data_IF_907121700011
#
_entry.id   IF_907121700011
#
_cell.length_a   1.000
_cell.length_b   1.000
_cell.length_c   1.000
_cell.angle_alpha   90.00
_cell.angle_beta   90.00
_cell.angle_gamma   90.00
#
_symmetry.space_group_name_H-M   'P 1'
#
loop_
_entity.id
_entity.type
_entity.pdbx_description
1 polymer ?
#
# COMPACT_ATOMS: atom_id res chain seq x y z
N UNK A 1 -0.36 -7.14 -14.85
CA UNK A 1 -2.01 -7.24 -14.70
C UNK A 1 -2.30 -8.54 -14.46
N UNK A 2 -3.38 -9.65 -13.97
CA UNK A 2 -4.13 -10.58 -13.75
C UNK A 2 -3.99 -11.31 -14.89
N UNK A 3 -4.99 -10.51 -15.92
CA UNK A 3 -5.22 -10.84 -17.27
C UNK A 3 -3.85 -11.18 -17.76
N UNK A 4 -2.93 -10.84 -18.00
CA UNK A 4 -1.94 -10.99 -19.03
C UNK A 4 -1.23 -12.15 -18.35
N UNK A 5 -0.76 -12.49 -17.48
CA UNK A 5 -0.16 -13.63 -16.36
C UNK A 5 -0.96 -15.12 -15.96
N UNK A 6 -2.45 -14.78 -16.00
CA UNK A 6 -3.35 -16.06 -15.63
C UNK A 6 -4.50 -16.29 -16.86
N UNK A 7 -5.11 -15.24 -17.34
CA UNK A 7 -6.06 -15.50 -18.03
C UNK A 7 -5.83 -15.31 -19.45
N UNK A 8 -5.12 -14.62 -19.67
CA UNK A 8 -4.73 -14.58 -21.19
C UNK A 8 -4.33 -16.31 -22.18
N UNK A 9 -3.39 -17.12 -21.69
CA UNK A 9 -2.79 -18.31 -21.68
C UNK A 9 -3.75 -19.68 -21.56
N UNK A 10 -5.23 -19.03 -20.78
CA UNK A 10 -5.73 -20.16 -20.35
C UNK A 10 -7.27 -19.94 -20.95
N UNK A 11 -8.12 -19.66 -20.00
CA UNK A 11 -9.18 -19.13 -20.45
C UNK A 11 -10.02 -18.10 -21.54
N UNK A 12 -8.72 -17.28 -21.89
CA UNK A 12 -8.98 -16.61 -22.57
C UNK A 12 -8.31 -16.37 -23.53
N UNK A 13 -7.84 -18.17 -23.90
CA UNK A 13 -8.13 -18.75 -25.66
C UNK A 13 -8.91 -18.94 -26.55
N UNK A 14 -10.25 -19.29 -25.25
CA UNK A 14 -11.41 -19.47 -25.86
C UNK A 14 -11.96 -18.24 -26.87
N UNK A 15 -13.28 -18.59 -27.33
CA UNK A 15 -13.92 -17.61 -27.82
C UNK A 15 -15.41 -17.34 -27.07
N UNK A 16 -15.48 -16.09 -26.62
CA UNK A 16 -15.91 -15.87 -25.61
C UNK A 16 -17.94 -16.38 -25.66
N UNK A 17 -18.09 -16.56 -26.60
CA UNK A 17 -19.56 -17.27 -26.52
C UNK A 17 -19.59 -18.42 -26.00
N UNK A 18 -18.36 -19.42 -26.38
CA UNK A 18 -18.04 -20.53 -25.88
C UNK A 18 -17.79 -20.83 -24.69
N UNK A 19 -17.31 -19.98 -23.71
CA UNK A 19 -17.21 -19.79 -22.56
C UNK A 19 -18.47 -19.64 -21.61
N UNK A 20 -18.57 -20.76 -21.04
CA UNK A 20 -19.68 -21.35 -19.96
C UNK A 20 -19.15 -21.34 -18.73
N UNK A 21 -20.25 -21.64 -17.51
CA UNK A 21 -19.76 -21.33 -15.90
C UNK A 21 -19.05 -22.06 -15.51
N UNK A 22 -19.03 -23.49 -16.39
CA UNK A 22 -18.27 -24.38 -16.18
C UNK A 22 -17.12 -24.39 -16.05
N UNK A 23 -16.47 -23.84 -17.38
CA UNK A 23 -14.88 -23.22 -17.67
C UNK A 23 -14.56 -22.06 -16.30
N UNK A 24 -15.19 -21.47 -16.22
CA UNK A 24 -14.94 -20.34 -15.71
C UNK A 24 -14.81 -20.81 -13.74
N UNK A 25 -15.60 -22.11 -13.65
CA UNK A 25 -15.31 -22.85 -12.32
C UNK A 25 -13.72 -23.21 -12.08
N UNK A 26 -13.79 -24.20 -13.40
CA UNK A 26 -12.91 -25.17 -13.39
C UNK A 26 -11.24 -24.23 -13.58
N UNK A 27 -11.36 -23.08 -14.51
CA UNK A 27 -10.30 -21.88 -13.98
C UNK A 27 -10.28 -21.58 -12.52
N UNK A 28 -11.08 -21.69 -11.87
CA UNK A 28 -10.83 -20.93 -10.40
C UNK A 28 -10.07 -21.77 -9.64
N UNK A 29 -10.87 -22.96 -9.94
CA UNK A 29 -10.32 -24.29 -8.96
C UNK A 29 -8.50 -24.58 -9.44
N UNK A 30 -8.77 -24.81 -10.60
CA UNK A 30 -7.38 -24.59 -11.35
C UNK A 30 -6.16 -23.53 -10.50
N UNK A 31 -6.32 -22.58 -10.46
CA UNK A 31 -5.92 -21.49 -9.92
C UNK A 31 -5.85 -22.06 -8.33
N UNK A 32 -6.44 -21.91 -7.44
CA UNK A 32 -6.53 -22.40 -6.21
C UNK A 32 -5.39 -23.92 -5.74
N UNK A 33 -5.94 -24.63 -6.96
CA UNK A 33 -4.55 -25.89 -6.47
C UNK A 33 -3.43 -25.85 -6.73
N UNK A 34 -2.79 -24.72 -7.54
CA UNK A 34 -2.12 -23.74 -7.88
C UNK A 34 -1.26 -23.77 -7.14
N UNK A 35 -2.02 -23.26 -5.79
CA UNK A 35 -1.30 -22.53 -4.90
C UNK A 35 -1.81 -21.17 -4.63
N UNK A 36 -2.83 -20.67 -5.27
CA UNK A 36 -2.76 -19.32 -5.35
C UNK A 36 -3.40 -19.20 -3.78
N UNK A 37 -3.11 -17.89 -3.43
CA UNK A 37 -3.81 -17.38 -2.88
C UNK A 37 -5.90 -17.06 -2.68
N UNK A 38 -5.96 -17.56 -1.90
CA UNK A 38 -7.85 -17.11 -2.20
C UNK A 38 -7.76 -15.97 -2.22
N UNK A 39 -7.15 -14.73 -1.79
CA UNK A 39 -7.99 -13.08 -2.09
C UNK A 39 -7.36 -12.93 -3.69
N UNK A 40 -6.28 -13.84 -4.20
CA UNK A 40 -6.13 -13.42 -5.20
C UNK A 40 -6.59 -13.91 -6.45
N UNK A 41 -7.42 -15.24 -6.13
CA UNK A 41 -8.16 -15.87 -6.81
C UNK A 41 -9.69 -15.20 -6.88
N UNK A 42 -10.15 -14.56 -5.87
CA UNK A 42 -11.27 -13.64 -5.47
C UNK A 42 -11.33 -12.85 -6.48
N UNK A 43 -10.17 -11.16 -6.61
CA UNK A 43 -9.89 -10.27 -7.54
C UNK A 43 -9.80 -11.00 -8.78
N UNK A 44 -9.60 -11.96 -9.36
CA UNK A 44 -9.23 -12.64 -10.76
C UNK A 44 -10.52 -13.12 -11.11
N UNK A 45 -11.33 -13.52 -10.18
CA UNK A 45 -13.04 -13.60 -10.36
C UNK A 45 -13.84 -12.35 -10.47
N UNK A 46 -13.63 -11.48 -10.16
CA UNK A 46 -14.11 -9.68 -9.63
C UNK A 46 -14.28 -9.62 -11.16
N UNK A 47 -12.85 -9.69 -11.41
CA UNK A 47 -12.17 -8.89 -12.85
C UNK A 47 -12.69 -9.67 -13.88
N UNK A 48 -12.96 -10.98 -13.76
CA UNK A 48 -13.36 -11.65 -15.19
C UNK A 48 -15.16 -11.43 -15.48
N UNK A 49 -15.70 -11.06 -14.13
CA UNK A 49 -17.07 -10.90 -13.95
C UNK A 49 -17.09 -9.30 -14.55
N UNK A 50 -16.64 -8.38 -14.29
CA UNK A 50 -16.82 -7.10 -15.18
C UNK A 50 -16.64 -7.28 -16.49
N UNK A 51 -15.80 -7.98 -16.63
CA UNK A 51 -15.04 -7.95 -18.51
C UNK A 51 -16.38 -8.73 -18.75
N UNK A 52 -16.84 -9.70 -17.99
CA UNK A 52 -17.78 -10.34 -18.43
C UNK A 52 -19.56 -9.47 -18.73
N UNK A 53 -19.62 -8.62 -17.75
CA UNK A 53 -20.63 -7.58 -17.58
C UNK A 53 -20.72 -6.91 -18.91
N UNK A 54 -19.59 -6.36 -18.88
CA UNK A 54 -19.55 -5.50 -20.34
C UNK A 54 -19.53 -6.13 -21.43
N UNK A 55 -19.62 -7.17 -21.54
CA UNK A 55 -19.33 -8.13 -22.65
C UNK A 55 -21.21 -8.74 -23.10
N UNK A 56 -21.91 -8.67 -21.93
CA UNK A 56 -23.25 -8.85 -22.54
C UNK A 56 -24.05 -7.55 -22.41
N UNK A 57 -23.34 -6.00 -21.44
CA UNK A 57 -24.09 -5.35 -21.87
C UNK A 57 -23.81 -4.49 -23.17
N UNK A 58 -22.54 -4.66 -24.35
CA UNK A 58 -22.53 -4.98 -25.58
C UNK A 58 -23.05 -5.65 -26.29
N UNK A 59 -23.81 -6.56 -26.23
CA UNK A 59 -24.38 -7.57 -26.75
C UNK A 59 -23.57 -8.70 -27.34
N UNK A 60 -22.58 -8.93 -27.32
CA UNK A 60 -21.31 -10.17 -27.13
C UNK A 60 -21.96 -11.27 -26.88
N UNK A 61 -22.65 -11.22 -25.70
CA UNK A 61 -22.86 -12.83 -24.99
C UNK A 61 -24.38 -12.60 -24.31
N UNK A 62 -24.83 -13.50 -23.91
CA UNK A 62 -26.38 -13.45 -23.43
C UNK A 62 -26.59 -12.90 -21.93
N UNK A 63 -25.20 -13.78 -21.39
CA UNK A 63 -25.16 -14.43 -19.71
C UNK A 63 -24.05 -13.97 -19.25
N UNK A 64 -23.70 -13.46 -18.21
CA UNK A 64 -21.95 -13.40 -17.51
C UNK A 64 -22.14 -14.99 -17.32
N UNK A 65 -21.04 -15.55 -17.79
CA UNK A 65 -20.60 -16.87 -16.85
C UNK A 65 -20.47 -17.05 -15.51
N UNK A 66 -19.77 -15.84 -14.86
CA UNK A 66 -18.90 -15.92 -13.75
C UNK A 66 -20.28 -15.70 -12.70
N UNK A 67 -21.77 -15.89 -13.42
CA UNK A 67 -22.99 -15.85 -12.15
C UNK A 67 -23.17 -17.48 -12.30
N UNK A 68 -23.15 -17.79 -11.19
CA UNK A 68 -23.64 -19.76 -10.30
C UNK A 68 -21.84 -19.67 -9.88
N UNK A 69 -21.13 -19.42 -10.29
CA UNK A 69 -19.37 -19.79 -9.87
C UNK A 69 -19.10 -20.03 -7.99
N UNK A 70 -18.99 -20.37 -7.72
CA UNK A 70 -18.72 -20.78 -6.69
C UNK A 70 -17.03 -20.61 -5.79
N UNK A 71 -16.98 -19.75 -5.22
CA UNK A 71 -15.43 -19.69 -4.41
C UNK A 71 -15.38 -20.50 -3.23
N UNK A 72 -14.16 -21.83 -3.28
CA UNK A 72 -14.05 -22.36 -1.95
C UNK A 72 -14.10 -21.64 -0.82
N UNK A 73 -14.65 -22.46 0.21
CA UNK A 73 -14.10 -21.35 1.49
C UNK A 73 -12.80 -21.11 1.92
N UNK A 74 -12.30 -20.12 2.32
CA UNK A 74 -11.19 -20.11 2.76
C UNK A 74 -11.07 -20.03 4.07
N UNK A 75 -10.04 -21.13 4.31
CA UNK A 75 -9.37 -21.31 5.88
C UNK A 75 -8.70 -19.61 5.99
N UNK A 76 -9.71 -19.44 7.12
CA UNK A 76 -9.22 -18.31 7.56
C UNK A 76 -7.74 -18.24 8.47
N UNK A 77 -6.39 -18.60 7.97
CA UNK A 77 -5.60 -18.32 9.14
C UNK A 77 -5.28 -17.39 9.84
N UNK A 78 -4.93 -17.77 11.50
CA UNK A 78 -5.19 -16.48 12.74
C UNK A 78 -3.92 -15.62 12.13
N UNK A 79 -4.06 -14.27 12.16
CA UNK A 79 -2.92 -13.72 12.13
C UNK A 79 -2.09 -13.35 13.01
N UNK A 80 -0.80 -13.97 13.07
CA UNK A 80 -0.01 -13.51 14.29
C UNK A 80 0.04 -12.04 14.54
N UNK A 81 0.08 -11.81 15.81
CA UNK A 81 0.55 -10.36 16.11
C UNK A 81 1.86 -10.63 16.92
N UNK A 82 2.77 -9.23 16.78
CA UNK A 82 3.94 -9.62 17.94
C UNK A 82 3.38 -8.98 19.07
N UNK A 83 4.10 -9.79 20.12
CA UNK A 83 4.30 -9.54 21.28
C UNK A 83 4.81 -8.02 21.45
N UNK A 84 4.86 -7.58 23.05
CA UNK A 84 5.31 -6.28 23.15
C UNK A 84 7.05 -6.83 22.91
N UNK A 85 7.01 -8.17 24.22
CA UNK A 85 8.84 -8.15 23.98
C UNK A 85 9.44 -8.33 22.67
N UNK A 86 8.60 -9.41 21.30
CA UNK A 86 8.92 -9.30 19.97
C UNK A 86 8.93 -8.14 19.16
N UNK A 87 8.40 -6.71 19.55
CA UNK A 87 8.15 -5.78 19.18
C UNK A 87 9.90 -5.00 19.38
N UNK A 88 10.41 -5.14 20.88
CA UNK A 88 11.32 -4.36 21.49
C UNK A 88 12.20 -5.15 20.78
N UNK A 89 12.66 -6.60 20.84
CA UNK A 89 13.40 -7.12 19.85
C UNK A 89 13.73 -6.63 18.73
N UNK A 90 12.54 -6.59 18.05
CA UNK A 90 12.78 -6.15 16.15
C UNK A 90 13.21 -4.65 16.43
N UNK A 91 12.67 -3.96 17.35
CA UNK A 91 13.58 -2.46 17.60
C UNK A 91 14.32 -2.34 17.59
N UNK A 92 15.20 -3.10 18.32
CA UNK A 92 16.69 -3.27 19.45
C UNK A 92 17.29 -3.62 17.88
N UNK A 93 17.18 -4.86 17.17
CA UNK A 93 17.62 -5.08 16.09
C UNK A 93 17.75 -4.41 15.04
N UNK A 94 16.73 -3.69 14.31
CA UNK A 94 16.37 -2.78 13.67
C UNK A 94 17.09 -1.44 14.04
N UNK A 95 17.81 -1.08 14.68
CA UNK A 95 17.94 0.06 15.53
C UNK A 95 19.12 0.93 14.16
N UNK A 96 19.74 0.57 13.80
CA UNK A 96 20.46 1.07 12.93
C UNK A 96 19.79 1.16 11.44
N UNK A 97 18.42 0.35 11.02
CA UNK A 97 17.69 1.04 10.00
C UNK A 97 17.53 2.13 9.32
N UNK A 98 17.94 2.63 8.06
CA UNK A 98 17.89 4.27 8.14
C UNK A 98 16.62 4.47 8.26
N UNK A 99 15.11 4.05 8.02
CA UNK A 99 13.86 4.49 8.48
C UNK A 99 13.58 3.88 9.84
N UNK A 100 13.92 3.83 10.69
CA UNK A 100 13.60 3.10 11.76
C UNK A 100 12.21 3.77 12.20
N UNK A 101 12.87 4.92 12.27
CA UNK A 101 11.69 5.93 12.62
C UNK A 101 10.52 5.35 11.86
N UNK A 102 10.32 5.44 11.10
CA UNK A 102 9.06 5.43 9.99
C UNK A 102 8.34 3.84 10.76
N UNK A 103 8.76 3.01 10.74
CA UNK A 103 8.82 1.53 11.30
C UNK A 103 7.95 2.06 13.01
N UNK A 104 8.64 2.91 13.66
CA UNK A 104 8.08 3.01 14.91
C UNK A 104 7.22 3.89 14.96
N UNK A 105 6.86 4.76 13.99
CA UNK A 105 5.46 5.72 14.30
C UNK A 105 4.22 4.97 13.57
N UNK A 106 4.77 4.15 12.05
CA UNK A 106 3.82 3.22 11.84
C UNK A 106 2.99 2.65 12.93
N UNK A 107 4.12 1.71 13.94
CA UNK A 107 3.82 0.64 14.72
C UNK A 107 2.97 1.42 15.97
N UNK A 108 3.13 2.50 16.52
CA UNK A 108 2.62 3.05 17.50
C UNK A 108 1.89 4.03 17.19
N UNK A 109 1.15 4.59 16.05
CA UNK A 109 0.03 5.64 15.82
C UNK A 109 -0.88 4.03 14.66
N UNK A 110 -0.69 3.24 14.53
CA UNK A 110 -1.40 2.48 13.90
C UNK A 110 -1.85 3.01 12.14
N UNK A 111 -1.15 4.16 11.51
CA UNK A 111 -0.94 4.50 10.28
C UNK A 111 -0.87 3.86 9.57
N UNK A 112 -1.26 3.85 8.16
CA UNK A 112 -1.40 3.36 6.98
C UNK A 112 0.02 4.05 6.51
N UNK A 113 1.09 2.81 5.98
CA UNK A 113 2.42 3.25 6.16
C UNK A 113 2.51 4.57 4.26
N UNK A 114 1.54 4.47 3.61
CA UNK A 114 1.56 5.93 2.59
C UNK A 114 0.75 6.80 3.68
N UNK A 115 0.30 7.34 4.45
CA UNK A 115 -0.21 8.11 5.55
C UNK A 115 1.23 8.59 6.18
N UNK A 116 1.31 7.56 6.46
CA UNK A 116 2.96 7.77 7.01
C UNK A 116 4.10 8.91 6.98
N UNK A 117 4.35 8.32 5.60
CA UNK A 117 5.02 8.67 4.25
C UNK A 117 4.79 10.01 3.81
N UNK A 118 3.49 9.98 3.98
CA UNK A 118 3.07 11.95 3.75
C UNK A 118 2.62 12.69 4.52
N UNK A 119 3.23 12.08 5.87
CA UNK A 119 3.34 13.58 6.57
C UNK A 119 3.98 14.40 6.69
N UNK A 120 3.63 15.60 6.64
CA UNK A 120 4.61 16.85 6.48
C UNK A 120 4.75 17.60 8.27
N UNK A 121 5.61 18.25 8.52
CA UNK A 121 5.77 18.72 9.82
C UNK A 121 4.40 19.58 10.04
N UNK A 122 3.98 20.40 8.94
CA UNK A 122 3.18 21.39 9.12
C UNK A 122 1.58 20.57 9.91
N UNK A 123 1.68 19.51 9.72
CA UNK A 123 0.40 18.07 9.98
C UNK A 123 0.72 18.21 11.33
N UNK A 124 1.66 18.17 11.83
CA UNK A 124 1.82 17.94 13.58
C UNK A 124 2.03 19.12 14.32
N UNK A 125 1.16 19.15 15.26
CA UNK A 125 0.72 20.29 16.22
C UNK A 125 1.29 20.08 17.86
N UNK A 126 3.08 20.44 17.37
CA UNK A 126 3.43 19.95 19.00
C UNK A 126 3.04 20.91 20.37
N UNK A 127 2.40 22.00 20.50
CA UNK A 127 1.76 22.47 21.03
C UNK A 127 0.09 21.80 21.45
N UNK A 128 -0.63 21.31 20.88
CA UNK A 128 -1.75 20.64 21.08
C UNK A 128 -1.66 19.23 21.70
N UNK A 129 -0.06 18.61 21.03
CA UNK A 129 -0.38 17.18 21.03
C UNK A 129 -1.03 16.29 19.86
N UNK A 130 -1.17 16.88 19.37
CA UNK A 130 -2.31 16.63 17.75
C UNK A 130 -1.57 16.18 16.56
N UNK A 131 -2.25 15.35 15.44
CA UNK A 131 -1.48 14.90 14.55
C UNK A 131 -2.63 15.10 13.46
N UNK A 132 -2.71 15.90 12.64
CA UNK A 132 -3.52 15.74 11.15
C UNK A 132 -3.07 14.43 10.14
N UNK A 133 -4.32 13.81 10.25
CA UNK A 133 -3.91 12.57 8.81
C UNK A 133 -4.89 13.20 7.96
N UNK A 134 -4.07 13.34 6.89
CA UNK A 134 -5.77 13.99 5.84
C UNK A 134 -4.98 13.38 4.47
N UNK A 135 -3.60 13.07 4.07
CA UNK A 135 -3.57 12.37 2.75
C UNK A 135 -2.51 11.38 2.61
N UNK A 136 -2.62 10.95 1.54
CA UNK A 136 -1.63 9.47 1.48
C UNK A 136 -0.79 9.74 -0.01
N UNK A 137 0.61 9.64 0.25
CA UNK A 137 1.61 9.52 -0.78
C UNK A 137 1.55 8.36 -1.42
N UNK A 138 1.64 8.42 -2.54
CA UNK A 138 1.85 7.24 -3.43
C UNK A 138 2.64 7.01 -4.57
N UNK A 139 3.31 5.97 -5.05
CA UNK A 139 4.34 6.18 -6.13
C UNK A 139 3.64 4.96 -7.47
N UNK A 140 3.63 5.79 -8.44
CA UNK A 140 3.72 4.98 -10.02
C UNK A 140 5.03 5.20 -11.04
N UNK A 141 5.26 3.71 -11.59
CA UNK A 141 6.13 3.63 -12.37
C UNK A 141 6.12 4.42 -13.54
N UNK A 142 4.72 4.05 -14.10
CA UNK A 142 4.00 4.41 -15.49
C UNK A 142 3.53 5.68 -15.34
N UNK A 143 2.65 6.16 -14.53
CA UNK A 143 2.09 7.90 -14.85
C UNK A 143 2.09 8.50 -13.09
N UNK A 144 2.74 9.93 -13.11
CA UNK A 144 2.20 10.11 -11.69
C UNK A 144 1.73 11.82 -12.89
N UNK A 145 0.82 12.07 -11.66
CA UNK A 145 -0.28 13.28 -11.81
C UNK A 145 0.85 14.51 -11.80
N UNK A 146 1.97 14.51 -10.87
CA UNK A 146 2.74 15.49 -10.48
C UNK A 146 4.47 15.16 -11.35
N UNK A 147 4.36 16.97 -12.60
CA UNK A 147 5.43 16.74 -13.20
C UNK A 147 6.84 16.84 -12.46
N UNK A 148 7.43 15.63 -13.42
CA UNK A 148 8.88 15.67 -12.69
C UNK A 148 9.27 14.70 -11.39
N UNK A 149 8.15 14.14 -10.78
CA UNK A 149 7.87 12.82 -10.22
C UNK A 149 7.08 12.01 -10.43
N UNK A 150 7.76 10.62 -9.68
CA UNK A 150 7.11 9.33 -9.39
C UNK A 150 5.95 9.35 -8.33
N UNK A 151 6.11 10.23 -7.44
CA UNK A 151 5.03 10.22 -6.30
C UNK A 151 4.13 11.35 -6.77
N UNK A 152 3.07 11.16 -5.89
CA UNK A 152 1.85 11.64 -5.68
C UNK A 152 1.25 11.54 -4.79
N UNK A 153 0.22 12.68 -4.18
CA UNK A 153 -0.71 12.56 -3.20
C UNK A 153 -2.11 12.17 -3.79
N UNK A 154 -2.48 11.44 -2.98
CA UNK A 154 -3.82 11.67 -3.21
C UNK A 154 -4.89 12.03 -1.89
N UNK A 155 -6.05 12.56 -2.13
CA UNK A 155 -7.01 12.91 -0.74
C UNK A 155 -7.27 11.33 -0.39
N UNK A 156 -7.59 11.52 0.98
CA UNK A 156 -8.41 10.66 1.59
C UNK A 156 -9.59 10.42 0.82
N UNK A 157 -10.04 9.21 0.73
CA UNK A 157 -10.91 8.71 -0.02
C UNK A 157 -12.54 8.42 -0.06
N UNK A 158 -12.35 8.82 1.50
CA UNK A 158 -13.24 9.14 2.18
C UNK A 158 -13.32 9.92 3.67
N UNK A 159 -14.53 10.49 3.85
CA UNK A 159 -14.16 11.46 5.34
C UNK A 159 -13.85 10.98 6.03
N UNK A 160 -14.06 9.58 6.43
CA UNK A 160 -14.00 9.09 7.69
C UNK A 160 -11.99 8.87 7.70
N UNK A 161 -10.83 9.19 6.34
CA UNK A 161 -9.85 9.04 6.40
C UNK A 161 -9.08 10.74 6.90
N UNK A 162 -9.65 11.20 7.09
CA UNK A 162 -9.45 12.91 7.56
C UNK A 162 -9.76 12.05 9.20
N UNK A 163 -8.73 12.33 9.75
CA UNK A 163 -8.51 12.49 11.15
C UNK A 163 -7.41 12.64 11.81
N UNK A 164 -7.88 13.05 13.28
CA UNK A 164 -6.49 14.00 13.88
C UNK A 164 -6.25 12.89 15.33
N UNK A 165 -4.88 12.68 15.07
CA UNK A 165 -4.58 11.17 16.11
C UNK A 165 -3.89 12.24 17.59
N UNK A 166 -3.80 11.45 18.78
CA UNK A 166 -2.91 12.34 19.61
C UNK A 166 -1.45 11.50 19.79
N UNK A 167 -0.78 12.76 19.65
CA UNK A 167 0.53 13.00 19.94
C UNK A 167 1.18 12.37 21.68
N UNK A 168 1.21 10.68 21.71
CA UNK A 168 1.56 10.57 22.84
C UNK A 168 3.19 10.99 23.20
N UNK A 169 3.55 10.48 24.28
CA UNK A 169 4.91 11.00 24.97
C UNK A 169 5.81 9.91 23.64
N UNK A 170 5.45 8.83 23.48
CA UNK A 170 6.77 8.11 22.76
C UNK A 170 5.88 8.30 21.06
N UNK A 171 5.36 8.79 20.85
CA UNK A 171 5.68 9.99 19.16
C UNK A 171 6.09 10.72 19.12
N UNK A 172 5.40 11.56 20.28
CA UNK A 172 6.66 12.77 20.36
C UNK A 172 7.98 12.77 20.35
N UNK A 173 8.62 11.62 20.92
CA UNK A 173 9.82 11.29 20.98
C UNK A 173 10.36 11.08 19.37
N UNK A 174 9.52 9.83 18.90
CA UNK A 174 9.88 9.41 17.44
C UNK A 174 10.17 10.51 16.71
N UNK A 175 9.01 11.52 16.45
CA UNK A 175 9.33 12.98 16.23
C UNK A 175 10.25 14.01 16.44
N UNK A 176 10.59 13.99 17.21
CA UNK A 176 11.98 14.76 17.97
C UNK A 176 13.02 14.24 17.58
N UNK A 177 13.13 13.10 17.29
CA UNK A 177 14.09 11.95 17.14
C UNK A 177 14.50 12.36 15.74
N UNK A 178 13.57 12.34 14.50
CA UNK A 178 13.48 12.44 13.24
C UNK A 178 13.86 14.01 13.06
N UNK A 179 13.13 14.76 13.66
CA UNK A 179 13.70 16.56 13.28
C UNK A 179 15.09 16.48 13.20
N UNK A 180 15.96 16.20 14.87
CA UNK A 180 16.82 15.99 15.16
C UNK A 180 17.85 15.35 13.41
N UNK A 181 17.40 14.11 13.51
CA UNK A 181 18.69 13.43 12.51
C UNK A 181 18.11 14.06 10.84
N UNK A 182 16.93 14.50 10.17
CA UNK A 182 16.69 15.30 8.94
C UNK A 182 17.50 16.57 9.10
N UNK A 183 17.71 17.10 10.20
CA UNK A 183 18.21 18.89 9.93
C UNK A 183 19.86 17.97 9.97
N UNK A 184 20.70 17.38 10.64
CA UNK A 184 21.39 17.00 10.28
C UNK A 184 22.23 16.36 9.25
N UNK A 185 21.15 15.81 8.64
CA UNK A 185 21.30 15.35 6.77
C UNK A 185 21.29 16.73 5.62
N UNK A 186 20.16 17.17 6.54
CA UNK A 186 20.41 18.52 5.62
C UNK A 186 21.86 19.19 5.78
N UNK A 187 22.00 19.40 7.14
CA UNK A 187 23.64 20.35 6.64
C UNK A 187 24.85 19.56 6.25
N UNK A 188 24.73 18.22 6.35
CA UNK A 188 25.68 17.32 5.69
C UNK A 188 25.43 17.61 4.27
N UNK A 189 23.84 17.46 3.82
CA UNK A 189 24.38 17.13 1.95
C UNK A 189 23.54 18.52 1.50
N UNK A 190 23.63 19.78 1.43
CA UNK A 190 23.57 21.01 1.27
C UNK A 190 23.19 21.15 0.13
N UNK A 191 23.83 20.49 -0.74
CA UNK A 191 24.36 20.71 -2.22
C UNK A 191 23.45 19.35 -2.92
N UNK A 192 23.15 18.50 -2.55
CA UNK A 192 22.68 17.35 -3.14
C UNK A 192 20.81 16.95 -2.11
N UNK A 193 20.59 17.55 -1.29
CA UNK A 193 19.09 18.09 -0.64
C UNK A 193 18.38 18.57 -1.32
N UNK A 194 17.47 17.01 -2.14
CA UNK A 194 16.44 17.73 -3.38
C UNK A 194 15.09 17.45 -2.82
N UNK A 195 14.33 18.57 -2.43
CA UNK A 195 13.22 18.72 -2.39
C UNK A 195 12.21 18.80 -3.85
N UNK A 196 11.42 18.44 -4.01
CA UNK A 196 10.30 18.30 -5.21
C UNK A 196 9.44 19.52 -4.37
N UNK A 197 8.46 20.40 -5.14
CA UNK A 197 8.12 21.62 -4.91
C UNK A 197 6.91 21.48 -4.11
N UNK A 198 6.02 19.79 -4.50
CA UNK A 198 4.65 19.13 -3.86
C UNK A 198 5.51 18.67 -3.05
N UNK A 199 6.59 17.89 -2.23
CA UNK A 199 6.75 16.64 -1.36
C UNK A 199 7.69 17.67 -0.29
N UNK A 200 7.84 19.31 -0.07
CA UNK A 200 8.62 19.75 0.67
C UNK A 200 8.09 19.53 2.18
N UNK A 201 8.82 19.35 3.30
CA UNK A 201 8.58 19.29 4.62
C UNK A 201 7.97 17.94 4.95
N UNK A 202 7.91 16.94 4.13
CA UNK A 202 8.07 15.63 4.77
C UNK A 202 8.28 15.51 5.84
N UNK A 203 7.66 14.64 6.99
CA UNK A 203 8.46 14.23 8.37
C UNK A 203 9.33 13.17 7.99
N UNK A 204 9.11 11.99 7.14
CA UNK A 204 9.98 11.00 6.68
C UNK A 204 10.39 10.98 5.39
N UNK A 205 12.11 11.05 4.91
CA UNK A 205 12.70 11.64 3.65
C UNK A 205 14.15 10.53 3.89
N UNK A 206 14.05 10.43 2.36
CA UNK A 206 15.12 9.94 2.08
C UNK A 206 16.54 10.98 2.80
N UNK A 207 17.91 10.13 2.68
CA UNK A 207 19.20 10.92 3.38
C UNK A 207 19.07 12.37 2.18
N UNK A 208 19.00 12.64 1.07
CA UNK A 208 19.14 13.21 0.00
C UNK A 208 17.36 14.60 0.01
N UNK A 209 16.49 14.20 0.55
CA UNK A 209 15.43 14.69 1.33
C UNK A 209 14.38 14.49 -0.15
N UNK A 210 14.39 13.52 -0.73
CA UNK A 210 13.55 12.86 -1.55
C UNK A 210 12.45 12.09 -0.94
N UNK A 211 11.12 11.95 -1.15
CA UNK A 211 10.61 10.75 -0.33
C UNK A 211 10.39 9.55 -0.24
N UNK A 212 10.48 8.69 0.41
CA UNK A 212 10.71 7.44 0.85
C UNK A 212 9.88 6.91 0.10
N UNK A 213 10.60 5.74 -0.64
CA UNK A 213 8.97 4.62 -1.32
C UNK A 213 9.22 3.35 -0.30
N UNK A 214 8.02 3.23 -0.16
CA UNK A 214 7.71 2.16 0.58
C UNK A 214 8.36 0.79 0.61
N UNK A 215 8.64 0.09 -0.50
CA UNK A 215 9.16 -0.81 -0.95
C UNK A 215 10.55 -0.80 0.10
N UNK A 216 10.86 0.55 -0.04
CA UNK A 216 12.45 0.40 1.01
C UNK A 216 12.35 0.32 2.52
N UNK A 217 10.83 0.37 3.11
CA UNK A 217 10.51 0.13 4.23
C UNK A 217 9.99 -0.95 4.67
N UNK A 218 9.35 -1.68 3.30
CA UNK A 218 8.53 -3.34 3.46
C UNK A 218 9.86 -4.22 3.58
N UNK A 219 10.74 -4.09 2.90
CA UNK A 219 12.24 -4.83 2.11
C UNK A 219 12.86 -4.73 3.74
N UNK A 220 13.21 -4.25 4.50
CA UNK A 220 14.03 -4.08 5.73
C UNK A 220 13.01 -4.90 6.59
N UNK A 221 12.04 -5.07 6.15
CA UNK A 221 11.01 -6.16 7.17
C UNK A 221 11.40 -7.69 7.10
N UNK A 222 11.66 -7.67 5.97
CA UNK A 222 11.66 -9.33 5.60
C UNK A 222 12.83 -9.64 5.39
N UNK A 223 14.14 -9.03 5.54
CA UNK A 223 15.43 -9.51 5.96
C UNK A 223 15.80 -10.06 7.37
#
# INVERSE_FOLDING_TARGET
SYYNSRVKNSIGKMYLQDIKTYHVQKFLNDLIDSGLAHGTVSNIRFMLSDMFDKAVLSEYIRKNPCIGVEMPKEVKKERRVLTREEQEKFFTFASSYIHINVLKFAVTTGCRIGEVLGLKWEDCDFGKREITINKTIHYSKASSPVEGSKFFYTTAKTISSNRVIPMTDEVYEILQNQKIKQTEQKMWKRSIWKQHKEFQNLVFTCSDGSPVYYYNVNSAIKD
#
